data_IF_513211065105
#
_entry.id   IF_513211065105
#
_cell.length_a   1.000
_cell.length_b   1.000
_cell.length_c   1.000
_cell.angle_alpha   90.00
_cell.angle_beta   90.00
_cell.angle_gamma   90.00
#
_symmetry.space_group_name_H-M   'P 1'
#
loop_
_entity.id
_entity.type
_entity.pdbx_description
1 polymer ?
#
# COMPACT_ATOMS: atom_id res chain seq x y z
N UNK A 1 -11.66 -0.93 -7.99
CA UNK A 1 -10.39 -0.62 -9.16
C UNK A 1 -8.99 -0.45 -8.93
N UNK A 2 -8.82 0.72 -8.04
CA UNK A 2 -7.71 1.31 -7.66
C UNK A 2 -6.65 0.53 -6.76
N UNK A 3 -7.13 -0.45 -5.66
CA UNK A 3 -5.92 -1.07 -5.12
C UNK A 3 -5.32 -1.97 -5.62
N UNK A 4 -5.56 -2.89 -6.90
CA UNK A 4 -4.95 -3.80 -7.64
C UNK A 4 -3.80 -3.01 -8.18
N UNK A 5 -3.92 -1.39 -8.04
CA UNK A 5 -2.23 -0.97 -8.79
C UNK A 5 -1.43 -0.31 -7.98
N UNK A 6 -1.72 0.11 -6.83
CA UNK A 6 -0.81 0.10 -5.83
C UNK A 6 0.14 -0.37 -4.59
N UNK A 7 -0.44 -1.89 -5.31
CA UNK A 7 0.88 -3.12 -4.84
C UNK A 7 2.40 -2.99 -5.70
N UNK A 8 1.41 -3.16 -7.28
CA UNK A 8 2.62 -3.42 -7.94
C UNK A 8 3.41 -2.04 -8.08
N UNK A 9 2.72 -0.88 -8.04
CA UNK A 9 3.37 0.79 -7.77
C UNK A 9 4.62 0.77 -6.86
N UNK A 10 4.26 0.27 -5.63
CA UNK A 10 5.35 0.45 -4.48
C UNK A 10 6.41 -1.02 -4.81
N UNK A 11 6.47 -1.91 -5.25
CA UNK A 11 7.45 -2.32 -5.42
C UNK A 11 8.36 -2.07 -7.06
N UNK A 12 7.56 -1.48 -7.64
CA UNK A 12 8.76 -0.94 -8.93
C UNK A 12 9.26 0.18 -8.20
N UNK A 13 8.83 0.87 -7.05
CA UNK A 13 9.62 1.93 -6.96
C UNK A 13 10.36 1.78 -5.59
N UNK A 14 10.60 0.52 -4.76
CA UNK A 14 11.59 -0.39 -4.30
C UNK A 14 12.70 -0.65 -5.26
N UNK A 15 12.08 -1.15 -6.77
CA UNK A 15 13.19 -1.39 -7.24
C UNK A 15 14.06 -0.01 -8.15
N UNK A 16 13.53 0.67 -8.08
CA UNK A 16 14.02 1.84 -8.70
C UNK A 16 14.97 2.61 -7.50
N UNK A 17 14.53 2.75 -5.78
CA UNK A 17 15.10 2.83 -5.01
C UNK A 17 16.50 1.87 -4.93
N UNK A 18 16.34 0.70 -5.03
CA UNK A 18 17.36 0.03 -5.01
C UNK A 18 18.34 0.00 -6.23
N UNK A 19 18.38 0.24 -7.09
CA UNK A 19 18.75 0.74 -8.33
C UNK A 19 19.48 2.31 -7.95
N UNK A 20 18.65 2.92 -7.71
CA UNK A 20 19.60 4.48 -7.27
C UNK A 20 20.61 4.23 -6.31
N UNK A 21 20.25 3.67 -5.76
CA UNK A 21 21.18 3.62 -4.57
C UNK A 21 22.53 2.85 -4.69
N UNK A 22 22.46 2.24 -5.77
CA UNK A 22 23.69 1.06 -6.58
C UNK A 22 24.70 2.08 -7.29
N UNK A 23 24.17 3.45 -8.02
CA UNK A 23 24.92 4.07 -8.71
C UNK A 23 25.52 5.66 -7.83
N UNK A 24 25.38 5.33 -6.64
CA UNK A 24 25.68 6.21 -5.72
C UNK A 24 25.19 7.87 -5.87
N UNK A 25 23.91 7.84 -5.87
CA UNK A 25 22.63 9.09 -5.75
C UNK A 25 21.77 8.47 -4.60
N UNK A 26 22.35 8.81 -3.27
CA UNK A 26 22.29 8.34 -1.87
C UNK A 26 20.85 8.99 -1.12
N UNK A 27 21.13 10.70 -2.05
CA UNK A 27 20.14 11.67 -1.66
C UNK A 27 18.55 10.78 -2.57
N UNK A 28 18.92 10.83 -3.89
CA UNK A 28 17.46 10.51 -4.22
C UNK A 28 16.77 8.80 -4.15
N UNK A 29 18.04 7.92 -3.64
CA UNK A 29 17.76 6.95 -3.28
C UNK A 29 16.85 7.14 -2.02
N UNK A 30 16.94 7.63 -0.95
CA UNK A 30 16.04 8.46 0.43
C UNK A 30 15.17 8.91 -0.33
N UNK A 31 14.66 9.57 -0.63
CA UNK A 31 13.47 9.68 -1.76
C UNK A 31 12.73 8.59 -2.17
N UNK A 32 13.12 8.13 -2.98
CA UNK A 32 12.75 6.82 -3.61
C UNK A 32 12.22 5.85 -2.21
N UNK A 33 12.87 5.89 -1.30
CA UNK A 33 12.64 4.66 -0.43
C UNK A 33 11.22 4.99 0.43
N UNK A 34 11.66 6.61 0.68
CA UNK A 34 10.45 7.23 1.71
C UNK A 34 8.74 7.13 0.54
N UNK A 35 9.33 7.36 -0.53
CA UNK A 35 7.87 7.28 -1.67
C UNK A 35 7.48 6.23 -1.78
N UNK A 36 8.06 5.42 -1.44
CA UNK A 36 7.61 3.62 -1.50
C UNK A 36 7.36 2.94 -0.10
N UNK A 37 7.84 3.31 0.93
CA UNK A 37 7.07 3.30 2.28
C UNK A 37 5.83 4.01 2.32
N UNK A 38 5.40 5.06 1.64
CA UNK A 38 4.73 5.95 1.82
C UNK A 38 3.35 5.05 1.05
N UNK A 39 3.43 4.64 -0.12
CA UNK A 39 2.63 4.06 -0.85
C UNK A 39 2.11 2.51 -0.21
N UNK A 40 3.14 2.06 0.44
CA UNK A 40 2.71 0.77 1.09
C UNK A 40 2.14 0.94 2.29
N UNK A 41 2.01 2.19 3.65
CA UNK A 41 1.42 2.17 4.23
C UNK A 41 0.20 2.43 3.49
N UNK A 42 -0.48 3.96 2.68
CA UNK A 42 -1.37 4.22 2.05
C UNK A 42 -2.15 2.87 1.46
N UNK A 43 -1.51 2.07 1.12
CA UNK A 43 -1.90 0.23 0.71
C UNK A 43 -2.78 -0.37 1.71
N UNK A 44 -1.66 -0.63 2.61
CA UNK A 44 -1.84 -0.89 4.03
C UNK A 44 -3.54 -0.38 4.84
N UNK A 45 -3.22 0.85 4.68
CA UNK A 45 -4.71 1.53 5.27
C UNK A 45 -5.78 1.06 4.47
N UNK A 46 -5.90 1.38 2.98
CA UNK A 46 -6.87 1.22 2.41
C UNK A 46 -7.67 -0.08 2.12
N UNK A 47 -6.70 -1.28 2.46
CA UNK A 47 -6.95 -2.79 2.18
C UNK A 47 -7.53 -3.20 3.46
N UNK A 48 -6.81 -2.51 4.69
CA UNK A 48 -7.42 -2.86 6.06
C UNK A 48 -8.57 -2.22 6.04
N UNK A 49 -9.25 -0.86 5.68
CA UNK A 49 -10.09 -0.35 6.16
C UNK A 49 -10.88 -1.30 5.28
N UNK A 50 -10.70 -1.14 3.99
CA UNK A 50 -11.60 -2.34 2.99
C UNK A 50 -11.89 -3.61 3.99
N UNK A 51 -11.19 -4.52 4.15
CA UNK A 51 -11.72 -5.33 5.11
C UNK A 51 -12.11 -5.09 6.18
N UNK A 52 -12.21 -4.08 7.02
CA UNK A 52 -13.05 -3.96 8.15
C UNK A 52 -14.28 -3.51 7.81
N UNK A 53 -14.40 -2.63 7.15
CA UNK A 53 -16.04 -2.62 6.40
C UNK A 53 -17.04 -3.40 6.12
N UNK A 54 -15.68 -4.34 5.24
CA UNK A 54 -16.54 -5.91 4.79
C UNK A 54 -16.65 -6.36 6.07
N UNK A 55 -16.38 -7.02 7.41
CA UNK A 55 -16.43 -7.36 8.63
C UNK A 55 -17.45 -6.54 9.32
N UNK A 56 -17.91 -5.54 9.30
CA UNK A 56 -18.72 -4.87 9.66
C UNK A 56 -20.32 -5.03 8.83
N UNK A 57 -19.89 -5.00 7.83
CA UNK A 57 -21.17 -5.44 6.82
C UNK A 57 -22.02 -6.27 7.15
N UNK A 58 -20.94 -7.53 7.27
CA UNK A 58 -21.30 -9.00 7.28
C UNK A 58 -21.85 -9.11 8.85
N UNK A 59 -21.57 -8.28 10.37
CA UNK A 59 -22.19 -8.37 11.38
C UNK A 59 -23.04 -7.51 11.40
N UNK A 60 -23.33 -6.51 10.58
CA UNK A 60 -24.65 -5.67 10.68
C UNK A 60 -25.68 -6.89 9.96
N UNK A 61 -25.39 -7.42 8.80
CA UNK A 61 -26.29 -8.40 8.06
C UNK A 61 -26.69 -9.49 9.14
N UNK A 62 -26.01 -10.15 10.07
CA UNK A 62 -26.04 -11.53 10.52
C UNK A 62 -27.52 -10.32 12.26
N UNK A 63 -27.22 -9.54 12.49
CA UNK A 63 -27.86 -8.86 13.49
C UNK A 63 -29.36 -8.76 13.16
N UNK A 64 -29.32 -8.05 11.30
CA UNK A 64 -30.77 -8.15 10.53
C UNK A 64 -31.08 -9.20 10.25
N UNK A 65 -30.69 -10.52 10.57
CA UNK A 65 -31.40 -11.77 9.73
C UNK A 65 -31.65 -12.26 11.03
N UNK A 66 -31.56 -11.90 12.42
CA UNK A 66 -31.36 -12.93 13.70
C UNK A 66 -32.43 -12.22 14.25
#
# INVERSE_FOLDING_TARGET
MMILLTGPLALLCCYLAYRCYRIEYHRHSLVLVGIALFLFLLTAVFVGGSFYAWNTMEMVATVVLN
#
